data_IF_651766244090
#
_entry.id   IF_651766244090
#
_cell.length_a   1.000
_cell.length_b   1.000
_cell.length_c   1.000
_cell.angle_alpha   90.00
_cell.angle_beta   90.00
_cell.angle_gamma   90.00
#
_symmetry.space_group_name_H-M   'P 1'
#
loop_
_entity.id
_entity.type
_entity.pdbx_description
1 polymer ?
#
# COMPACT_ATOMS: atom_id res chain seq x y z
N UNK A 1 5.32 30.19 18.72
CA UNK A 1 5.48 30.67 20.39
C UNK A 1 6.64 30.22 20.82
N UNK A 2 7.24 30.40 21.57
CA UNK A 2 8.34 30.12 22.75
C UNK A 2 7.72 28.52 23.31
N UNK A 3 6.76 29.30 23.85
CA UNK A 3 6.10 27.90 24.92
C UNK A 3 5.72 26.40 23.95
N UNK A 4 4.89 26.94 22.60
CA UNK A 4 4.94 25.62 22.01
C UNK A 4 6.20 24.98 21.94
N UNK A 5 6.98 25.05 21.78
CA UNK A 5 8.70 24.69 21.06
C UNK A 5 8.86 23.93 22.70
N UNK A 6 8.61 25.07 23.92
CA UNK A 6 9.24 24.06 25.38
C UNK A 6 8.22 22.82 25.43
N UNK A 7 6.87 22.85 25.04
CA UNK A 7 6.31 21.73 24.99
C UNK A 7 6.72 20.60 23.96
N UNK A 8 6.94 20.34 22.86
CA UNK A 8 7.17 19.36 22.23
C UNK A 8 8.74 19.03 22.24
N UNK A 9 9.69 19.57 22.63
CA UNK A 9 11.00 19.52 23.21
C UNK A 9 10.68 18.74 24.56
N UNK A 10 9.92 18.68 25.71
CA UNK A 10 9.18 17.98 26.54
C UNK A 10 8.91 16.73 26.34
N UNK A 11 8.00 16.47 25.11
CA UNK A 11 7.23 15.48 24.78
C UNK A 11 8.41 14.45 24.00
N UNK A 12 9.36 15.10 23.80
CA UNK A 12 10.55 14.23 23.06
C UNK A 12 11.51 13.84 23.78
N UNK A 13 11.61 14.74 24.74
CA UNK A 13 12.38 14.35 26.04
C UNK A 13 11.54 12.80 26.42
N UNK A 14 10.77 12.89 26.81
CA UNK A 14 10.04 11.61 27.12
C UNK A 14 9.90 10.54 26.65
N UNK A 15 9.69 10.80 24.66
CA UNK A 15 10.09 9.85 23.99
C UNK A 15 11.04 9.16 23.78
N UNK A 16 12.39 9.76 24.28
CA UNK A 16 13.79 10.17 23.76
C UNK A 16 14.03 8.81 24.97
N UNK A 17 13.85 9.22 26.08
CA UNK A 17 14.05 8.35 27.60
C UNK A 17 13.21 7.50 28.52
N UNK A 18 11.76 7.60 28.09
CA UNK A 18 10.91 6.96 28.79
C UNK A 18 9.99 6.14 27.38
N UNK A 19 10.23 6.66 26.37
CA UNK A 19 9.64 5.40 25.32
C UNK A 19 8.72 5.85 25.10
N UNK A 20 7.36 4.94 24.50
CA UNK A 20 6.09 5.91 23.37
C UNK A 20 5.21 5.49 24.42
N UNK A 21 4.97 4.38 25.23
CA UNK A 21 3.85 4.29 26.38
C UNK A 21 4.24 5.37 27.26
N UNK A 22 4.78 5.98 27.58
CA UNK A 22 4.50 7.07 28.19
C UNK A 22 4.18 8.00 28.04
N UNK A 23 5.11 8.61 26.68
CA UNK A 23 4.48 9.61 25.97
C UNK A 23 3.13 9.53 25.67
N UNK A 24 2.48 8.20 25.45
CA UNK A 24 0.80 7.83 24.84
C UNK A 24 0.61 8.40 26.34
N UNK A 25 0.58 8.11 27.29
CA UNK A 25 -0.41 8.15 28.65
C UNK A 25 -0.28 9.67 28.79
N UNK A 26 0.94 10.35 28.88
CA UNK A 26 1.17 11.52 29.07
C UNK A 26 -0.41 12.36 27.82
N UNK A 27 -0.13 11.94 26.72
CA UNK A 27 -1.00 13.00 25.82
C UNK A 27 -2.28 12.52 26.26
N UNK A 28 -2.75 11.20 26.48
CA UNK A 28 -4.26 11.01 27.03
C UNK A 28 -4.85 11.68 28.09
N UNK A 29 -4.05 12.04 29.20
CA UNK A 29 -4.07 13.08 30.14
C UNK A 29 -4.28 14.23 29.85
N UNK A 30 -3.61 14.76 28.79
CA UNK A 30 -4.02 16.45 28.32
C UNK A 30 -4.97 16.32 27.49
N UNK A 31 -5.40 15.52 26.81
CA UNK A 31 -6.60 15.36 26.02
C UNK A 31 -7.84 15.00 26.97
N UNK A 32 -7.95 14.31 27.70
CA UNK A 32 -8.55 14.42 28.75
C UNK A 32 -8.78 15.63 29.68
N UNK A 33 -7.74 16.51 30.23
CA UNK A 33 -7.72 17.48 31.18
C UNK A 33 -8.47 18.75 30.22
N UNK A 34 -7.86 18.41 28.71
CA UNK A 34 -8.86 19.66 27.58
C UNK A 34 -10.07 19.50 27.72
N UNK A 35 -10.45 18.13 27.65
CA UNK A 35 -12.08 17.95 27.24
C UNK A 35 -12.66 18.21 28.73
N UNK A 36 -12.40 17.54 30.12
CA UNK A 36 -12.92 18.52 30.57
C UNK A 36 -12.82 19.95 31.37
N UNK A 37 -11.97 20.75 30.73
CA UNK A 37 -11.67 22.27 30.75
C UNK A 37 -12.71 22.91 29.88
N UNK A 38 -13.88 21.76 28.79
CA UNK A 38 -14.82 22.15 27.78
C UNK A 38 -13.81 23.17 26.78
N UNK A 39 -12.72 22.29 26.28
CA UNK A 39 -11.79 22.90 25.41
C UNK A 39 -12.11 21.75 24.12
N UNK A 40 -12.46 22.42 23.04
CA UNK A 40 -12.51 21.93 22.05
C UNK A 40 -11.56 21.57 21.06
N UNK A 41 -11.04 20.17 21.88
CA UNK A 41 -9.95 19.04 20.19
C UNK A 41 -10.04 19.28 19.28
N UNK A 42 -9.46 19.78 18.39
CA UNK A 42 -9.74 18.84 16.33
C UNK A 42 -9.14 17.56 17.11
N UNK A 43 -10.37 17.04 16.48
CA UNK A 43 -10.16 15.85 16.04
C UNK A 43 -9.86 15.25 14.71
N UNK A 44 -8.71 15.09 14.26
CA UNK A 44 -8.35 15.21 13.05
C UNK A 44 -7.87 13.25 12.90
N UNK A 45 -8.82 12.43 12.64
CA UNK A 45 -8.17 11.08 12.05
C UNK A 45 -7.21 10.46 11.58
N UNK A 46 -6.73 11.43 11.03
CA UNK A 46 -5.76 11.50 10.18
C UNK A 46 -4.32 12.22 10.43
N UNK A 47 -2.99 11.56 9.96
CA UNK A 47 -1.80 12.31 10.12
C UNK A 47 -1.74 13.29 8.71
N UNK A 48 -0.74 14.13 8.72
CA UNK A 48 -0.13 14.49 7.98
C UNK A 48 0.24 13.89 6.20
N UNK A 49 0.19 14.47 5.04
CA UNK A 49 0.18 13.78 3.84
C UNK A 49 1.26 13.25 3.32
N UNK A 50 2.22 12.59 4.24
CA UNK A 50 3.32 12.16 3.89
C UNK A 50 3.62 10.76 4.68
N UNK A 51 4.53 10.13 3.92
CA UNK A 51 4.98 8.38 4.45
C UNK A 51 5.36 8.81 5.99
N UNK A 52 4.49 7.54 6.70
CA UNK A 52 4.67 7.09 7.73
C UNK A 52 5.62 7.09 8.67
N UNK A 53 6.88 6.50 7.64
CA UNK A 53 7.87 6.42 8.17
C UNK A 53 8.98 7.27 7.26
N UNK A 54 9.59 7.79 8.27
CA UNK A 54 10.59 9.43 7.82
C UNK A 54 12.08 8.20 7.48
N UNK A 55 12.42 8.94 6.19
CA UNK A 55 13.34 8.66 5.59
C UNK A 55 14.60 8.01 6.45
N UNK A 56 15.47 8.69 7.30
CA UNK A 56 16.53 8.70 8.47
C UNK A 56 15.97 7.23 9.32
N UNK A 57 14.48 7.13 9.05
CA UNK A 57 14.16 5.44 10.02
C UNK A 57 14.09 4.29 8.94
N UNK A 58 14.19 4.32 7.65
CA UNK A 58 14.09 3.48 6.71
C UNK A 58 14.96 2.32 7.01
N UNK A 59 15.09 0.76 6.95
CA UNK A 59 15.89 -0.50 7.04
C UNK A 59 16.70 -0.28 5.43
N UNK A 60 18.08 -0.74 5.53
CA UNK A 60 18.66 -0.93 4.20
C UNK A 60 18.13 -1.91 3.49
N UNK A 61 18.13 -1.61 2.24
CA UNK A 61 18.29 -2.53 1.06
C UNK A 61 19.10 -3.43 0.65
N UNK A 62 18.66 -4.85 0.80
CA UNK A 62 20.43 -5.80 0.54
C UNK A 62 20.42 -6.28 -0.91
N UNK A 63 19.67 -5.88 -1.43
CA UNK A 63 19.42 -6.70 -2.63
C UNK A 63 20.46 -5.63 -4.03
N UNK A 64 19.94 -6.05 -5.22
CA UNK A 64 20.26 -5.57 -6.42
C UNK A 64 19.61 -4.71 -7.17
N UNK A 65 19.05 -3.68 -6.80
CA UNK A 65 18.18 -2.57 -7.44
C UNK A 65 17.92 -2.59 -8.80
N UNK A 66 19.34 -2.27 -9.74
CA UNK A 66 19.75 -2.79 -11.16
C UNK A 66 18.59 -3.90 -11.55
N UNK A 67 19.38 -5.04 -11.42
CA UNK A 67 18.80 -5.91 -11.72
C UNK A 67 17.55 -6.47 -11.63
N UNK A 68 16.60 -5.88 -9.98
CA UNK A 68 15.41 -5.84 -9.83
C UNK A 68 15.09 -5.39 -10.74
N UNK A 69 14.76 -3.97 -10.70
CA UNK A 69 14.33 -3.01 -12.02
C UNK A 69 14.34 -3.55 -13.41
N UNK A 70 15.34 -4.01 -13.79
CA UNK A 70 15.06 -4.66 -15.53
C UNK A 70 13.90 -6.19 -15.25
N UNK A 71 14.28 -6.75 -14.03
CA UNK A 71 13.18 -7.95 -14.04
C UNK A 71 11.54 -7.83 -13.95
N UNK A 72 11.85 -6.69 -12.93
CA UNK A 72 10.03 -6.06 -12.80
C UNK A 72 9.20 -5.53 -14.42
N UNK A 73 10.67 -5.11 -14.81
CA UNK A 73 10.32 -3.98 -16.32
C UNK A 73 9.70 -5.43 -17.32
N UNK A 74 10.68 -6.91 -17.52
CA UNK A 74 10.31 -7.89 -17.86
C UNK A 74 9.09 -8.34 -17.63
N UNK A 75 8.71 -8.35 -15.95
CA UNK A 75 7.47 -8.85 -15.56
C UNK A 75 5.92 -7.79 -16.18
N UNK A 76 6.08 -6.85 -15.66
CA UNK A 76 5.26 -6.16 -16.59
C UNK A 76 5.09 -5.95 -18.12
N UNK A 77 6.35 -5.66 -19.16
CA UNK A 77 6.21 -6.12 -20.07
C UNK A 77 5.34 -7.25 -20.63
N UNK A 78 5.28 -8.41 -20.38
CA UNK A 78 5.00 -9.92 -20.23
C UNK A 78 3.73 -10.06 -19.77
N UNK A 79 3.25 -9.14 -18.65
CA UNK A 79 1.95 -9.39 -18.52
C UNK A 79 0.91 -8.31 -19.09
N UNK A 80 1.74 -7.21 -19.97
CA UNK A 80 0.89 -6.55 -21.21
C UNK A 80 0.50 -7.59 -21.82
N UNK A 81 1.89 -7.67 -22.59
CA UNK A 81 1.51 -8.80 -23.92
C UNK A 81 0.62 -9.60 -24.01
N UNK A 82 0.83 -10.40 -22.69
CA UNK A 82 -0.31 -11.79 -22.26
C UNK A 82 -1.47 -11.29 -22.58
N UNK A 83 -1.68 -9.75 -22.29
CA UNK A 83 -3.33 -9.29 -22.27
C UNK A 83 -3.44 -9.04 -23.68
N UNK A 84 -2.75 -8.40 -24.02
CA UNK A 84 -2.66 -7.59 -25.35
C UNK A 84 -2.73 -8.89 -26.71
N UNK A 85 -1.96 -9.73 -26.37
CA UNK A 85 -2.28 -11.28 -27.50
C UNK A 85 -3.89 -12.09 -27.15
N UNK A 86 -4.03 -11.57 -25.50
CA UNK A 86 -5.82 -12.50 -25.61
C UNK A 86 -6.68 -11.84 -26.07
N UNK A 87 -6.45 -10.10 -26.68
CA UNK A 87 -7.55 -9.18 -26.99
C UNK A 87 -7.68 -9.72 -28.71
N UNK A 88 -6.26 -10.56 -29.06
CA UNK A 88 -6.33 -10.01 -30.66
C UNK A 88 -6.78 -11.85 -31.01
N UNK A 89 -7.16 -12.08 -30.37
CA UNK A 89 -7.56 -13.45 -30.61
C UNK A 89 -9.48 -13.26 -30.77
N UNK A 90 -10.37 -14.38 -31.45
CA UNK A 90 -11.35 -13.81 -31.53
C UNK A 90 -12.33 -14.31 -30.22
N UNK A 91 -13.31 -13.03 -29.69
CA UNK A 91 -14.03 -13.24 -28.63
C UNK A 91 -13.46 -12.43 -27.77
N UNK A 92 -12.53 -11.33 -27.98
CA UNK A 92 -12.33 -10.41 -27.02
C UNK A 92 -12.19 -10.97 -25.63
N UNK A 93 -11.06 -11.30 -25.35
CA UNK A 93 -10.94 -11.83 -24.04
C UNK A 93 -10.78 -10.74 -22.30
N UNK A 94 -10.23 -9.88 -23.26
CA UNK A 94 -9.88 -8.73 -22.29
C UNK A 94 -9.01 -9.14 -21.37
N UNK A 95 -8.97 -8.32 -19.87
CA UNK A 95 -7.69 -8.35 -19.19
C UNK A 95 -7.36 -6.78 -18.66
N UNK A 96 -6.93 -7.52 -17.36
CA UNK A 96 -6.42 -5.89 -16.73
C UNK A 96 -5.20 -5.56 -16.46
N UNK A 97 -4.42 -4.22 -17.13
CA UNK A 97 -3.46 -3.84 -17.04
C UNK A 97 -2.74 -2.75 -16.29
N UNK A 98 -3.82 -2.34 -15.91
CA UNK A 98 -3.41 -0.98 -14.82
C UNK A 98 -3.20 -1.58 -13.74
N UNK A 99 -4.22 -1.97 -12.92
CA UNK A 99 -3.80 -2.49 -11.59
C UNK A 99 -2.55 -2.75 -11.20
N UNK A 100 -2.22 -3.87 -12.41
CA UNK A 100 -0.91 -5.07 -12.06
C UNK A 100 0.81 -3.58 -12.63
N UNK A 101 0.62 -3.05 -13.87
CA UNK A 101 1.53 -1.62 -13.95
C UNK A 101 1.15 -0.66 -12.57
N UNK A 102 0.21 -0.52 -11.89
CA UNK A 102 0.78 0.55 -10.47
C UNK A 102 1.08 -0.52 -9.62
N UNK A 103 0.53 -1.50 -9.36
CA UNK A 103 1.56 -2.55 -8.17
C UNK A 103 2.68 -3.59 -8.11
N UNK A 104 2.80 -3.12 -9.30
CA UNK A 104 4.32 -3.72 -9.88
C UNK A 104 4.94 -4.02 -8.77
N UNK A 105 5.61 -2.97 -7.97
CA UNK A 105 6.88 -2.30 -7.03
C UNK A 105 6.49 -3.21 -5.84
N UNK A 106 4.90 -2.88 -5.45
CA UNK A 106 4.30 -3.96 -3.95
C UNK A 106 4.80 -5.44 -4.15
N UNK A 107 4.40 -5.88 -5.23
CA UNK A 107 4.67 -7.42 -5.12
C UNK A 107 5.84 -7.90 -5.86
N UNK A 108 6.59 -7.29 -6.16
CA UNK A 108 8.20 -7.56 -6.47
C UNK A 108 8.69 -7.68 -5.26
N UNK A 109 9.10 -6.74 -4.09
CA UNK A 109 8.88 -6.01 -3.33
C UNK A 109 8.90 -7.31 -2.06
N UNK A 110 7.63 -7.30 -1.96
CA UNK A 110 6.90 -8.77 -1.30
C UNK A 110 7.60 -10.12 -1.56
N UNK A 111 7.69 -10.08 -2.88
CA UNK A 111 8.14 -11.50 -3.56
C UNK A 111 9.91 -11.77 -2.87
N UNK A 112 10.42 -10.53 -3.12
CA UNK A 112 11.61 -10.76 -3.06
C UNK A 112 12.71 -10.59 -1.47
N UNK A 113 11.82 -10.30 -0.79
CA UNK A 113 12.02 -10.27 0.68
C UNK A 113 11.60 -10.36 1.47
N UNK A 114 10.17 -10.66 1.50
CA UNK A 114 9.04 -10.57 2.46
C UNK A 114 8.31 -11.67 3.07
N UNK A 115 7.38 -12.20 1.62
CA UNK A 115 6.94 -13.08 1.54
C UNK A 115 7.42 -14.79 1.28
N UNK A 116 7.30 -15.73 2.56
CA UNK A 116 7.73 -17.15 2.61
C UNK A 116 7.37 -18.15 1.77
N UNK A 117 7.99 -19.13 1.43
CA UNK A 117 7.16 -20.26 1.01
C UNK A 117 7.13 -20.72 2.34
N UNK A 118 6.42 -22.28 2.16
CA UNK A 118 6.41 -23.10 2.57
C UNK A 118 7.83 -23.96 3.10
N UNK A 119 7.74 -24.25 3.95
CA UNK A 119 9.25 -24.78 4.51
C UNK A 119 8.94 -26.23 5.47
N UNK A 120 10.24 -27.47 6.16
CA UNK A 120 9.81 -28.17 6.96
C UNK A 120 9.46 -27.86 8.56
N UNK A 121 9.57 -26.05 8.35
CA UNK A 121 9.81 -25.42 9.95
C UNK A 121 9.36 -24.49 9.44
N UNK A 122 8.31 -24.17 8.82
CA UNK A 122 7.35 -22.90 8.66
C UNK A 122 6.25 -23.12 7.35
N UNK A 123 4.96 -22.41 8.02
CA UNK A 123 3.94 -23.01 6.83
C UNK A 123 3.68 -22.46 5.52
N UNK A 124 4.65 -21.29 5.63
CA UNK A 124 4.17 -20.34 4.72
C UNK A 124 3.36 -19.65 4.89
N UNK A 125 3.85 -18.09 4.53
CA UNK A 125 2.71 -17.08 4.46
C UNK A 125 1.07 -17.28 3.29
N UNK A 126 0.36 -16.29 3.84
CA UNK A 126 -0.88 -16.39 2.98
C UNK A 126 -0.86 -15.61 2.02
N UNK A 127 -1.06 -15.68 1.26
CA UNK A 127 -1.28 -14.34 0.09
C UNK A 127 -2.91 -14.49 -0.79
N UNK A 128 -3.63 -13.20 -0.41
CA UNK A 128 -4.65 -12.87 -1.15
C UNK A 128 -4.28 -11.69 -2.28
N UNK A 129 -4.01 -12.49 -3.69
CA UNK A 129 -3.64 -11.65 -4.06
C UNK A 129 -4.75 -10.25 -5.48
N UNK A 130 -5.22 -9.24 -5.54
CA UNK A 130 -5.82 -8.63 -5.74
C UNK A 130 -6.13 -9.22 -7.56
N UNK A 131 -7.31 -9.74 -7.66
CA UNK A 131 -7.43 -10.40 -8.51
C UNK A 131 -7.26 -10.00 -10.26
N UNK A 132 -7.70 -8.48 -10.22
CA UNK A 132 -6.67 -7.81 -11.67
C UNK A 132 -5.36 -7.95 -11.65
N UNK A 133 -4.22 -8.03 -10.46
CA UNK A 133 -3.29 -7.94 -10.81
C UNK A 133 -3.03 -9.75 -11.30
N UNK A 134 -3.50 -10.22 -11.24
CA UNK A 134 -3.01 -12.34 -11.96
C UNK A 134 -2.83 -12.01 -12.97
N UNK A 135 -2.47 -11.30 -14.18
CA UNK A 135 -1.02 -11.06 -15.48
C UNK A 135 -0.08 -10.84 -15.21
N UNK A 136 0.23 -10.09 -13.82
CA UNK A 136 1.61 -10.00 -13.40
C UNK A 136 2.01 -10.99 -12.38
N UNK A 137 1.06 -11.86 -12.13
CA UNK A 137 1.88 -13.14 -10.82
C UNK A 137 2.13 -13.65 -11.78
N UNK A 138 1.33 -14.29 -13.21
CA UNK A 138 1.50 -15.20 -14.37
C UNK A 138 2.56 -14.77 -14.82
N UNK A 139 3.20 -13.68 -14.91
CA UNK A 139 3.92 -13.06 -15.94
C UNK A 139 5.60 -13.21 -15.02
N UNK A 140 5.61 -13.53 -13.94
CA UNK A 140 6.72 -13.15 -13.17
C UNK A 140 6.85 -15.13 -13.15
N UNK A 141 5.53 -15.76 -12.96
CA UNK A 141 5.69 -17.30 -12.54
C UNK A 141 6.13 -18.17 -13.95
N UNK A 142 6.20 -17.29 -14.73
CA UNK A 142 6.51 -17.49 -16.05
C UNK A 142 8.18 -17.57 -16.14
N UNK A 143 8.50 -16.44 -15.69
CA UNK A 143 10.19 -16.30 -15.94
C UNK A 143 10.73 -17.28 -14.83
N UNK A 144 10.37 -17.04 -13.50
CA UNK A 144 10.60 -18.46 -12.82
C UNK A 144 10.72 -20.07 -13.27
N UNK A 145 10.04 -20.11 -14.55
CA UNK A 145 9.77 -21.40 -15.28
C UNK A 145 8.53 -22.22 -14.88
N UNK A 146 7.28 -21.49 -13.96
CA UNK A 146 6.79 -22.18 -13.32
C UNK A 146 5.03 -21.94 -14.15
N UNK A 147 5.14 -21.35 -15.47
CA UNK A 147 4.11 -21.83 -16.37
C UNK A 147 4.40 -21.38 -17.85
N UNK A 148 4.26 -22.16 -18.70
CA UNK A 148 4.84 -22.44 -20.24
C UNK A 148 4.51 -21.50 -20.99
N UNK A 149 5.09 -20.84 -22.08
CA UNK A 149 4.71 -19.78 -23.30
C UNK A 149 3.00 -20.31 -23.43
N UNK A 150 2.85 -21.16 -23.35
CA UNK A 150 1.49 -21.83 -24.03
C UNK A 150 0.15 -21.51 -23.26
N UNK A 151 0.93 -21.89 -21.90
CA UNK A 151 -0.12 -21.63 -20.87
C UNK A 151 -0.49 -20.07 -21.01
N UNK A 152 0.25 -19.17 -21.29
CA UNK A 152 0.23 -18.08 -21.37
C UNK A 152 -0.70 -17.42 -22.11
N UNK A 153 -0.42 -17.85 -23.70
CA UNK A 153 -0.99 -17.78 -24.74
C UNK A 153 -2.50 -18.10 -24.59
N UNK A 154 -2.51 -19.35 -23.56
CA UNK A 154 -3.88 -19.29 -23.17
C UNK A 154 -4.76 -18.67 -22.17
N UNK A 155 -4.24 -17.35 -21.61
CA UNK A 155 -4.89 -16.81 -20.62
C UNK A 155 -6.13 -16.46 -21.01
N UNK A 156 -7.04 -16.83 -20.22
CA UNK A 156 -8.59 -16.36 -20.04
C UNK A 156 -9.53 -17.35 -20.61
N UNK A 157 -8.64 -18.61 -21.22
CA UNK A 157 -9.16 -19.71 -21.73
C UNK A 157 -9.78 -21.01 -20.94
N UNK A 158 -9.69 -21.13 -19.47
CA UNK A 158 -10.20 -21.90 -18.87
C UNK A 158 -11.39 -22.55 -19.12
N UNK A 159 -12.47 -22.20 -19.87
CA UNK A 159 -13.61 -22.79 -20.29
C UNK A 159 -13.21 -24.06 -21.11
N UNK A 160 -12.16 -23.85 -21.83
CA UNK A 160 -11.75 -24.92 -22.64
C UNK A 160 -10.89 -26.03 -22.38
N UNK A 161 -10.75 -25.81 -20.68
CA UNK A 161 -9.74 -26.95 -20.12
C UNK A 161 -8.06 -26.97 -20.85
N UNK A 162 -7.88 -25.44 -20.65
CA UNK A 162 -6.56 -25.12 -21.57
C UNK A 162 -6.01 -23.95 -20.92
N UNK A 163 -5.26 -23.92 -20.46
CA UNK A 163 -4.04 -22.54 -20.06
C UNK A 163 -4.47 -21.91 -18.44
N UNK A 164 -4.68 -20.84 -18.64
CA UNK A 164 -4.61 -19.90 -17.09
C UNK A 164 -6.05 -19.39 -16.91
N UNK A 165 -6.32 -19.59 -15.28
CA UNK A 165 -7.45 -18.80 -15.19
C UNK A 165 -7.42 -17.44 -15.30
N UNK A 166 -8.33 -17.23 -15.82
CA UNK A 166 -8.98 -14.93 -15.20
C UNK A 166 -8.17 -14.30 -14.37
N UNK A 167 -8.63 -15.32 -12.62
CA UNK A 167 -8.40 -14.73 -11.74
C UNK A 167 -7.77 -15.70 -11.09
N UNK A 168 -7.25 -15.60 -9.75
CA UNK A 168 -7.15 -16.58 -8.62
C UNK A 168 -7.94 -17.53 -8.66
N UNK A 169 -8.45 -18.57 -8.81
CA UNK A 169 -9.17 -19.61 -8.28
C UNK A 169 -8.61 -20.63 -8.25
N UNK A 170 -8.62 -21.61 -7.00
CA UNK A 170 -8.13 -22.43 -6.60
C UNK A 170 -8.14 -23.73 -7.44
N UNK A 171 -9.18 -24.03 -7.53
CA UNK A 171 -10.05 -25.13 -8.25
C UNK A 171 -9.89 -25.56 -9.49
N UNK A 172 -9.83 -24.44 -10.61
CA UNK A 172 -9.15 -23.88 -11.97
C UNK A 172 -7.35 -24.51 -11.94
N UNK A 173 -6.57 -23.97 -10.97
CA UNK A 173 -5.26 -24.08 -10.61
C UNK A 173 -4.63 -23.98 -8.84
N UNK A 174 -5.18 -25.40 -8.76
CA UNK A 174 -5.10 -26.22 -7.46
C UNK A 174 -3.56 -25.76 -6.99
N UNK A 175 -2.58 -26.19 -7.89
CA UNK A 175 -1.67 -26.57 -7.60
C UNK A 175 -0.48 -24.64 -7.50
N UNK A 176 -1.18 -23.75 -8.27
CA UNK A 176 -1.22 -22.41 -8.53
C UNK A 176 -1.72 -21.73 -7.35
N UNK A 177 -3.18 -21.52 -7.05
CA UNK A 177 -3.90 -20.43 -6.20
C UNK A 177 -3.90 -21.12 -5.11
N UNK A 178 -3.44 -20.42 -3.97
CA UNK A 178 -4.41 -21.10 -2.58
C UNK A 178 -5.59 -20.17 -2.19
N UNK A 179 -6.00 -18.98 -2.49
CA UNK A 179 -6.83 -17.92 -2.23
C UNK A 179 -7.34 -18.05 -3.51
N UNK A 180 -8.94 -17.63 -3.42
CA UNK A 180 -9.34 -17.51 -4.54
C UNK A 180 -10.09 -15.74 -4.22
N UNK A 181 -9.55 -14.65 -5.38
CA UNK A 181 -10.26 -13.43 -5.05
C UNK A 181 -10.80 -12.75 -6.25
N UNK A 182 -11.69 -13.40 -7.13
CA UNK A 182 -12.45 -12.87 -8.13
C UNK A 182 -13.38 -12.24 -7.89
N UNK A 183 -14.23 -11.94 -6.79
CA UNK A 183 -15.29 -10.62 -6.71
C UNK A 183 -14.44 -9.48 -5.67
N UNK A 184 -14.08 -8.50 -5.86
CA UNK A 184 -14.19 -7.22 -5.23
C UNK A 184 -14.26 -7.54 -3.50
N UNK A 185 -13.83 -7.14 -2.81
CA UNK A 185 -14.25 -7.40 -1.50
C UNK A 185 -14.14 -8.34 -0.83
N UNK A 186 -14.47 -9.53 -1.58
CA UNK A 186 -14.52 -11.02 -1.12
C UNK A 186 -12.82 -11.22 -0.89
N UNK A 187 -11.92 -10.79 -1.21
CA UNK A 187 -10.37 -11.35 -0.74
C UNK A 187 -10.04 -10.55 0.82
N UNK A 188 -10.40 -9.03 0.86
CA UNK A 188 -10.41 -8.26 2.10
C UNK A 188 -11.15 -9.01 3.21
N UNK A 189 -12.36 -9.61 3.16
CA UNK A 189 -13.17 -9.86 4.56
C UNK A 189 -12.42 -11.88 4.60
N UNK A 190 -12.47 -12.45 3.17
CA UNK A 190 -12.08 -13.45 3.68
C UNK A 190 -10.63 -13.84 4.32
N UNK A 191 -9.60 -12.97 4.40
CA UNK A 191 -8.54 -12.64 4.78
C UNK A 191 -8.37 -12.07 6.22
N UNK A 192 -9.40 -11.57 6.48
CA UNK A 192 -9.76 -11.14 7.78
C UNK A 192 -10.17 -12.49 9.14
N UNK A 193 -11.00 -13.18 8.34
CA UNK A 193 -11.78 -14.51 8.62
C UNK A 193 -10.80 -15.44 8.98
N UNK A 194 -9.91 -15.39 7.99
CA UNK A 194 -8.94 -16.62 7.74
C UNK A 194 -7.78 -16.32 8.64
N UNK A 195 -7.50 -15.04 9.02
CA UNK A 195 -6.56 -14.57 10.29
C UNK A 195 -6.98 -14.58 11.55
N UNK A 196 -8.17 -14.50 12.12
CA UNK A 196 -9.15 -15.07 12.94
C UNK A 196 -9.23 -16.75 13.20
N UNK A 197 -8.95 -17.17 11.96
CA UNK A 197 -9.36 -18.71 12.44
C UNK A 197 -8.01 -19.47 12.77
N UNK A 198 -6.66 -18.86 12.05
CA UNK A 198 -5.61 -19.25 12.67
C UNK A 198 -5.16 -18.90 13.87
N UNK A 199 -5.85 -17.78 14.50
CA UNK A 199 -5.55 -17.20 15.66
C UNK A 199 -6.64 -18.51 16.52
N UNK A 200 -7.56 -18.82 16.31
CA UNK A 200 -8.31 -19.82 17.07
C UNK A 200 -7.65 -21.00 16.93
N UNK A 201 -7.19 -21.41 16.04
CA UNK A 201 -6.67 -22.79 15.81
C UNK A 201 -4.98 -22.82 16.60
N UNK A 202 -4.52 -21.56 16.38
CA UNK A 202 -3.56 -21.59 17.76
C UNK A 202 -3.90 -21.74 19.09
N UNK A 203 -4.66 -20.91 19.50
CA UNK A 203 -5.30 -20.58 20.53
C UNK A 203 -5.81 -21.78 21.60
N UNK A 204 -6.32 -23.09 20.17
CA UNK A 204 -6.86 -24.27 20.94
C UNK A 204 -5.62 -25.31 20.94
N UNK A 205 -4.58 -25.21 20.39
CA UNK A 205 -3.38 -25.70 20.31
C UNK A 205 -3.27 -26.47 19.22
N UNK A 206 -4.39 -26.58 18.29
CA UNK A 206 -4.65 -27.40 16.96
C UNK A 206 -3.65 -26.94 16.11
N UNK A 207 -3.21 -26.21 15.87
CA UNK A 207 -1.83 -25.46 15.37
C UNK A 207 -0.94 -25.01 15.85
N UNK A 208 0.51 -24.91 15.55
CA UNK A 208 1.49 -24.50 16.24
C UNK A 208 1.94 -23.23 16.35
N UNK A 209 1.96 -22.34 17.12
CA UNK A 209 2.07 -20.60 17.06
C UNK A 209 3.44 -20.24 16.10
N UNK A 210 3.07 -19.80 15.44
CA UNK A 210 3.75 -19.48 14.22
C UNK A 210 4.07 -17.79 14.27
N UNK A 211 4.77 -17.23 12.95
CA UNK A 211 5.00 -15.89 12.79
C UNK A 211 4.49 -15.46 11.18
N UNK A 212 3.59 -16.26 11.01
CA UNK A 212 2.38 -16.45 9.10
C UNK A 212 1.96 -15.46 8.96
N UNK A 213 2.00 -14.63 8.40
CA UNK A 213 1.18 -13.26 8.02
C UNK A 213 0.69 -13.54 6.91
N UNK A 214 -0.32 -13.21 6.82
CA UNK A 214 -1.99 -13.23 6.01
C UNK A 214 -1.43 -11.92 5.24
N UNK A 215 -1.01 -11.49 3.93
CA UNK A 215 -1.47 -10.55 2.98
C UNK A 215 -2.06 -10.02 2.25
N UNK A 216 -2.68 -9.49 1.98
CA UNK A 216 -4.35 -9.38 1.53
C UNK A 216 -4.06 -8.08 0.18
N UNK A 217 -4.22 -8.00 -0.56
CA UNK A 217 -4.31 -6.77 -1.78
C UNK A 217 -5.02 -6.37 -2.06
N UNK A 218 -5.50 -5.47 -2.37
CA UNK A 218 -7.09 -4.99 -2.92
C UNK A 218 -6.67 -3.06 -3.37
N UNK A 219 -7.60 -3.00 -4.07
CA UNK A 219 -7.64 -1.56 -4.84
C UNK A 219 -8.03 -0.83 -3.70
N UNK A 220 -7.96 0.61 -3.99
CA UNK A 220 -8.46 1.97 -3.26
C UNK A 220 -9.88 1.75 -3.82
N UNK A 221 -10.41 1.67 -5.08
CA UNK A 221 -12.18 1.47 -5.38
C UNK A 221 -12.56 0.30 -5.12
N UNK A 222 -11.90 -0.70 -4.56
CA UNK A 222 -12.86 -1.99 -4.22
C UNK A 222 -12.76 -2.09 -2.91
N UNK A 223 -12.31 -0.84 -2.11
CA UNK A 223 -13.23 -0.17 -0.74
C UNK A 223 -14.05 0.04 -0.62
N UNK A 224 -15.17 0.69 -2.00
CA UNK A 224 -16.12 0.55 -1.67
C UNK A 224 -17.48 -0.12 -1.95
N UNK A 225 -16.82 -1.23 -2.00
CA UNK A 225 -17.37 -2.75 -1.33
C UNK A 225 -17.56 -2.89 0.17
N UNK A 226 -19.14 -3.24 0.47
CA UNK A 226 -19.26 -3.14 2.07
C UNK A 226 -18.15 -4.21 2.40
N UNK A 227 -18.54 -5.26 1.75
CA UNK A 227 -17.44 -6.10 2.55
C UNK A 227 -16.06 -5.96 2.38
N UNK A 228 -15.18 -5.27 1.64
CA UNK A 228 -13.95 -4.65 2.04
C UNK A 228 -13.58 -3.98 3.39
N UNK A 229 -14.30 -3.39 3.80
CA UNK A 229 -14.86 -2.83 4.92
C UNK A 229 -15.49 -3.41 6.01
N UNK A 230 -16.27 -4.15 5.96
CA UNK A 230 -17.51 -4.32 7.11
C UNK A 230 -16.77 -5.66 7.97
N UNK A 231 -15.73 -6.09 7.74
CA UNK A 231 -15.17 -6.67 9.11
C UNK A 231 -13.75 -5.84 9.27
N UNK A 232 -13.41 -4.76 9.30
CA UNK A 232 -12.13 -4.38 9.80
C UNK A 232 -12.56 -4.06 11.13
N UNK A 233 -13.21 -3.25 11.65
CA UNK A 233 -13.46 -3.25 13.64
C UNK A 233 -13.48 -4.69 14.37
N UNK A 234 -13.75 -6.01 13.43
CA UNK A 234 -13.37 -7.35 14.44
C UNK A 234 -12.39 -7.00 14.30
N UNK A 235 -11.28 -7.39 13.08
CA UNK A 235 -9.65 -7.28 13.21
C UNK A 235 -9.05 -6.67 14.04
N UNK A 236 -9.46 -5.43 14.22
CA UNK A 236 -8.82 -4.65 15.13
C UNK A 236 -9.11 -5.30 16.16
N UNK A 237 -10.76 -5.85 17.07
CA UNK A 237 -10.79 -5.55 18.20
C UNK A 237 -10.48 -7.00 18.37
N UNK A 238 -9.96 -7.97 17.56
CA UNK A 238 -9.60 -9.59 18.18
C UNK A 238 -7.91 -9.12 17.97
N UNK A 239 -7.56 -8.05 17.48
CA UNK A 239 -5.68 -8.20 17.65
C UNK A 239 -5.30 -8.72 16.75
N UNK A 240 -6.28 -8.87 15.21
CA UNK A 240 -5.44 -10.04 14.54
C UNK A 240 -3.69 -9.01 13.75
N UNK A 241 -3.03 -9.34 14.51
CA UNK A 241 -1.55 -8.97 14.22
C UNK A 241 -0.83 -9.98 12.68
N UNK A 242 -1.48 -11.01 12.72
CA UNK A 242 -0.95 -11.88 11.79
C UNK A 242 -1.51 -11.76 10.05
N UNK A 243 -2.03 -10.27 10.29
CA UNK A 243 -2.89 -9.97 9.19
C UNK A 243 -2.22 -8.52 8.81
N UNK A 244 -2.14 -8.31 7.32
CA UNK A 244 -1.68 -7.10 6.78
C UNK A 244 -2.13 -7.08 5.33
N UNK A 245 -3.30 -5.51 5.29
CA UNK A 245 -3.48 -5.34 4.22
C UNK A 245 -2.80 -4.35 3.83
N UNK A 246 -2.58 -4.38 2.04
CA UNK A 246 -1.65 -3.21 1.26
C UNK A 246 -2.99 -3.02 -0.04
N UNK A 247 -3.21 -1.47 -0.17
CA UNK A 247 -4.38 -1.09 -0.51
C UNK A 247 -3.06 0.13 -1.44
N UNK A 248 -3.43 -0.65 -2.69
CA UNK A 248 -3.07 0.07 -3.92
C UNK A 248 -4.12 1.18 -4.76
N UNK A 249 -3.43 2.60 -3.98
CA UNK A 249 -4.29 3.47 -3.95
C UNK A 249 -3.52 4.35 -5.02
N UNK A 250 -4.12 4.01 -6.79
CA UNK A 250 -3.84 4.20 -7.98
C UNK A 250 -5.11 5.20 -8.48
N UNK A 251 -6.14 5.09 -7.66
CA UNK A 251 -7.13 6.25 -8.07
C UNK A 251 -8.04 5.90 -9.09
N UNK A 252 -8.23 4.77 -9.46
CA UNK A 252 -8.74 4.10 -10.51
C UNK A 252 -10.20 3.41 -9.92
N UNK A 253 -11.20 3.26 -10.58
CA UNK A 253 -12.21 2.28 -10.41
C UNK A 253 -12.51 2.03 -12.27
N UNK A 254 -13.51 1.14 -12.39
CA UNK A 254 -13.82 -0.15 -13.19
C UNK A 254 -15.01 0.93 -14.25
N UNK A 255 -15.77 2.13 -13.59
CA UNK A 255 -16.40 3.17 -14.20
C UNK A 255 -16.05 4.70 -14.19
N UNK A 256 -14.50 4.86 -13.53
CA UNK A 256 -13.82 6.24 -13.69
C UNK A 256 -13.16 6.16 -12.51
N UNK A 257 -12.59 7.96 -12.24
CA UNK A 257 -11.69 7.51 -11.42
C UNK A 257 -12.36 7.79 -9.93
N UNK A 258 -11.14 7.57 -8.89
CA UNK A 258 -11.98 7.69 -7.60
C UNK A 258 -12.58 9.30 -7.24
N UNK A 259 -13.03 9.71 -6.33
CA UNK A 259 -13.37 10.91 -6.01
C UNK A 259 -12.68 12.23 -6.50
N UNK A 260 -12.86 12.85 -7.42
CA UNK A 260 -12.27 13.70 -7.25
C UNK A 260 -12.53 15.14 -6.33
N UNK A 261 -13.01 15.15 -5.14
CA UNK A 261 -12.99 16.25 -4.46
C UNK A 261 -12.60 15.99 -3.30
N UNK A 262 -11.76 14.16 -2.87
CA UNK A 262 -11.60 14.19 -1.96
C UNK A 262 -9.87 13.75 -1.87
N UNK A 263 -9.51 12.46 -0.64
CA UNK A 263 -8.25 12.30 -0.45
C UNK A 263 -8.64 10.65 -0.25
N UNK A 264 -8.44 9.59 -0.48
CA UNK A 264 -8.88 8.50 -0.39
C UNK A 264 -7.98 8.08 0.32
N UNK A 265 -6.48 7.88 0.19
CA UNK A 265 -5.69 7.88 1.58
C UNK A 265 -5.57 8.34 2.95
N UNK A 266 -6.41 9.39 3.04
CA UNK A 266 -6.81 10.15 3.90
C UNK A 266 -8.02 9.89 5.23
N UNK A 267 -9.11 9.88 3.98
CA UNK A 267 -10.57 8.78 4.13
C UNK A 267 -10.23 7.06 4.58
N UNK A 268 -9.30 6.29 4.13
CA UNK A 268 -8.73 5.23 4.61
C UNK A 268 -8.24 5.42 5.62
N UNK A 269 -7.11 6.01 5.86
CA UNK A 269 -6.27 6.72 7.22
C UNK A 269 -7.37 6.66 8.32
N UNK A 270 -8.29 7.40 8.10
CA UNK A 270 -9.71 8.10 9.16
C UNK A 270 -10.29 6.71 9.67
N UNK A 271 -10.65 6.11 9.00
CA UNK A 271 -11.40 4.26 8.93
C UNK A 271 -10.45 3.37 9.57
N UNK A 272 -9.48 3.30 8.95
CA UNK A 272 -8.51 2.29 9.82
C UNK A 272 -8.27 2.76 10.82
N UNK A 273 -7.68 3.68 11.40
CA UNK A 273 -7.42 4.37 12.69
C UNK A 273 -8.56 3.73 13.34
N UNK A 274 -9.46 4.07 13.16
CA UNK A 274 -11.15 4.17 14.16
C UNK A 274 -11.53 2.98 14.37
N UNK A 275 -11.09 2.23 13.50
CA UNK A 275 -11.08 0.32 13.65
C UNK A 275 -10.32 -0.42 14.30
N UNK A 276 -9.08 0.54 14.67
CA UNK A 276 -7.79 -0.11 15.84
C UNK A 276 -6.42 -1.23 14.82
N UNK A 277 -6.27 -0.01 13.85
CA UNK A 277 -5.20 -0.72 12.83
C UNK A 277 -4.21 0.20 12.52
N UNK A 278 -3.09 -0.56 12.74
CA UNK A 278 -2.14 0.01 12.57
C UNK A 278 -1.89 0.51 11.05
N UNK A 279 -1.57 2.01 11.00
CA UNK A 279 -1.65 3.09 9.60
C UNK A 279 -0.59 2.66 8.98
N UNK A 280 -0.04 2.39 7.89
CA UNK A 280 1.37 2.83 7.38
C UNK A 280 0.72 3.41 5.83
N UNK A 281 1.26 5.16 5.63
CA UNK A 281 1.35 5.44 4.71
C UNK A 281 2.33 5.70 3.56
N UNK A 282 2.21 4.95 2.72
CA UNK A 282 3.42 4.72 1.49
C UNK A 282 3.07 5.70 0.27
N UNK A 283 3.16 7.75 0.65
CA UNK A 283 3.14 8.61 -0.11
C UNK A 283 3.55 8.81 -1.48
N UNK A 284 4.82 9.48 -0.62
CA UNK A 284 5.88 10.07 -1.87
C UNK A 284 7.24 8.75 -1.79
N UNK A 285 7.87 8.74 -3.09
CA UNK A 285 9.13 8.19 -3.25
C UNK A 285 10.63 9.13 -2.79
N UNK A 286 11.89 8.61 -2.64
CA UNK A 286 12.66 9.00 -2.54
C UNK A 286 13.48 10.06 -2.83
N UNK A 287 12.58 10.98 -4.13
CA UNK A 287 13.10 12.38 -5.10
C UNK A 287 12.50 13.09 -3.90
N UNK A 288 11.29 13.04 -3.24
CA UNK A 288 10.79 13.82 -2.52
C UNK A 288 11.85 14.27 -1.32
N UNK A 289 12.46 13.29 -0.36
CA UNK A 289 13.19 13.27 1.02
C UNK A 289 14.04 14.96 0.84
N UNK A 290 15.01 15.10 0.24
CA UNK A 290 15.03 16.35 -0.17
C UNK A 290 14.56 17.35 -0.49
N UNK A 291 13.34 17.63 -0.92
CA UNK A 291 12.30 18.51 -1.33
C UNK A 291 11.35 18.97 0.31
N UNK A 292 11.48 17.79 0.64
CA UNK A 292 10.54 17.51 2.46
C UNK A 292 11.53 18.04 3.66
N UNK A 293 12.81 17.66 3.75
CA UNK A 293 13.86 18.14 4.31
C UNK A 293 14.44 19.43 4.63
N UNK A 294 14.16 20.38 2.99
CA UNK A 294 14.30 21.81 3.03
C UNK A 294 13.28 22.59 3.54
N UNK A 295 11.84 21.82 3.71
CA UNK A 295 10.57 22.46 4.07
C UNK A 295 10.52 23.22 5.10
N UNK A 296 11.36 23.77 5.53
CA UNK A 296 11.67 24.66 7.18
C UNK A 296 10.10 25.24 7.67
N UNK A 297 9.49 25.87 6.60
CA UNK A 297 7.83 26.35 7.18
C UNK A 297 6.93 25.74 7.37
N UNK A 298 7.47 24.38 6.56
CA UNK A 298 5.54 23.46 6.21
C UNK A 298 4.97 24.19 5.29
N UNK A 299 5.32 24.57 4.07
CA UNK A 299 4.72 25.02 3.43
C UNK A 299 4.37 23.77 2.39
N UNK A 300 5.76 22.94 2.07
CA UNK A 300 4.75 21.93 0.53
C UNK A 300 4.34 20.52 1.63
N UNK A 301 4.34 20.47 3.21
CA UNK A 301 3.67 19.69 3.41
C UNK A 301 2.25 20.08 3.50
N UNK A 302 2.05 21.56 3.75
CA UNK A 302 0.60 21.98 3.76
C UNK A 302 -0.24 21.94 2.50
N UNK A 303 0.84 22.18 1.32
CA UNK A 303 -0.03 22.04 0.05
C UNK A 303 -0.36 20.80 -0.25
N UNK A 304 0.53 19.81 0.20
CA UNK A 304 0.34 18.18 0.26
C UNK A 304 -0.64 17.74 0.53
N UNK A 305 -0.99 18.20 2.18
CA UNK A 305 -2.47 18.17 2.77
C UNK A 305 -3.73 19.17 2.07
N UNK A 306 -3.57 20.35 1.18
CA UNK A 306 -4.60 20.60 0.80
C UNK A 306 -5.14 20.57 -0.25
N UNK A 307 -3.75 19.79 -1.38
CA UNK A 307 -4.54 18.94 -3.03
C UNK A 307 -5.01 17.75 -2.97
N UNK A 308 -6.38 18.06 -3.85
CA UNK A 308 -7.23 16.44 -3.71
C UNK A 308 -7.02 15.91 -4.83
N UNK A 309 -7.45 14.61 -4.52
CA UNK A 309 -6.50 13.52 -5.65
C UNK A 309 -7.08 14.03 -7.03
N UNK A 310 -8.07 14.50 -7.42
CA UNK A 310 -7.76 15.09 -9.22
C UNK A 310 -7.04 15.62 -9.41
N UNK A 311 -6.12 16.81 -8.72
CA UNK A 311 -5.28 17.87 -8.74
C UNK A 311 -4.02 16.98 -9.04
N UNK A 312 -3.92 15.88 -8.08
CA UNK A 312 -2.41 14.86 -8.10
C UNK A 312 -2.74 14.15 -9.34
N UNK A 313 -4.16 13.87 -10.29
CA UNK A 313 -3.70 12.98 -11.15
C UNK A 313 -3.56 14.24 -12.28
N UNK A 314 -3.90 15.46 -12.28
CA UNK A 314 -3.75 16.45 -13.09
C UNK A 314 -1.81 16.65 -13.07
N UNK A 315 -1.62 17.01 -12.50
CA UNK A 315 -0.15 16.79 -11.95
C UNK A 315 0.84 15.48 -13.09
N UNK A 316 0.48 14.66 -12.77
CA UNK A 316 0.90 13.68 -13.48
C UNK A 316 0.39 13.33 -15.09
N UNK A 317 -0.58 13.64 -15.29
CA UNK A 317 -1.25 13.61 -16.67
C UNK A 317 -0.40 14.79 -17.55
N UNK A 318 -0.73 16.19 -16.82
CA UNK A 318 0.25 17.41 -17.76
C UNK A 318 1.58 17.56 -17.68
N UNK A 319 2.37 16.58 -16.58
CA UNK A 319 3.65 16.58 -16.15
C UNK A 319 4.48 17.34 -15.82
N UNK A 320 5.62 17.96 -16.10
CA UNK A 320 6.30 18.52 -14.81
C UNK A 320 6.59 20.13 -15.17
N UNK A 321 6.36 20.62 -16.44
CA UNK A 321 6.27 21.93 -16.72
C UNK A 321 4.88 22.19 -15.68
N UNK A 322 3.20 21.62 -15.83
CA UNK A 322 2.29 21.95 -15.02
C UNK A 322 2.56 21.75 -13.70
N UNK A 323 2.93 20.61 -13.43
CA UNK A 323 3.28 20.49 -11.82
C UNK A 323 4.18 21.50 -11.16
N UNK A 324 4.79 22.37 -11.57
CA UNK A 324 5.70 23.48 -11.75
C UNK A 324 4.86 24.55 -11.00
N UNK A 325 3.70 24.77 -12.22
CA UNK A 325 3.41 25.85 -12.29
C UNK A 325 2.11 26.03 -11.45
N UNK A 326 1.09 24.61 -10.93
CA UNK A 326 0.08 24.72 -10.28
C UNK A 326 -0.25 23.82 -9.06
N UNK A 327 1.08 23.53 -8.54
CA UNK A 327 1.40 22.75 -7.82
C UNK A 327 2.76 23.45 -6.82
N UNK A 328 3.70 23.26 -6.95
CA UNK A 328 4.40 24.14 -6.72
C UNK A 328 4.19 25.63 -6.40
N UNK A 329 4.05 26.41 -7.51
CA UNK A 329 3.89 27.87 -7.64
C UNK A 329 3.02 28.17 -6.68
N UNK A 330 1.84 27.38 -6.00
CA UNK A 330 1.17 28.02 -4.95
C UNK A 330 1.70 29.09 -4.03
N UNK A 331 3.11 29.05 -3.94
CA UNK A 331 3.91 29.35 -3.22
C UNK A 331 4.98 30.12 -2.84
N UNK A 332 5.52 31.49 -2.64
CA UNK A 332 6.90 31.41 -3.47
C UNK A 332 7.95 30.50 -2.83
N UNK A 333 7.83 30.20 -1.79
CA UNK A 333 8.59 28.94 -0.63
C UNK A 333 8.72 27.95 -2.05
N UNK A 334 7.43 27.04 -1.94
CA UNK A 334 7.79 26.15 -2.60
C UNK A 334 8.03 26.09 -4.38
N UNK A 335 7.77 27.31 -4.76
CA UNK A 335 8.33 27.49 -6.13
C UNK A 335 10.13 27.26 -5.56
N UNK A 336 10.33 28.57 -4.98
CA UNK A 336 11.80 28.36 -4.60
C UNK A 336 12.79 26.83 -4.45
N UNK A 337 11.69 25.79 -3.88
CA UNK A 337 12.24 24.40 -3.46
C UNK A 337 12.88 23.45 -4.59
N UNK A 338 12.48 24.11 -5.74
CA UNK A 338 12.28 23.25 -6.99
C UNK A 338 13.31 24.32 -8.40
N UNK A 339 13.24 25.56 -8.01
CA UNK A 339 13.68 26.55 -8.98
C UNK A 339 15.24 25.84 -9.82
N UNK A 340 15.61 25.22 -8.94
CA UNK A 340 16.97 24.67 -9.90
C UNK A 340 16.35 23.37 -10.54
N UNK A 341 15.46 22.61 -10.34
CA UNK A 341 15.12 21.36 -11.00
C UNK A 341 14.29 21.59 -12.00
N UNK A 342 14.72 20.92 -13.38
CA UNK A 342 13.99 20.86 -14.13
C UNK A 342 12.52 20.29 -14.30
N UNK A 343 11.68 20.59 -15.49
CA UNK A 343 10.56 20.03 -15.52
C UNK A 343 10.40 18.37 -15.68
N UNK A 344 11.19 18.15 -16.44
CA UNK A 344 11.72 16.48 -16.09
C UNK A 344 12.11 16.00 -14.95
N UNK A 345 12.36 16.42 -13.97
CA UNK A 345 12.97 16.15 -12.67
C UNK A 345 11.90 16.62 -11.89
N UNK A 346 10.90 17.29 -12.19
CA UNK A 346 9.91 17.47 -11.27
C UNK A 346 8.66 16.23 -11.93
N UNK A 347 8.91 15.99 -12.87
CA UNK A 347 7.96 14.87 -13.24
C UNK A 347 8.74 13.60 -13.11
N UNK A 348 9.61 13.36 -12.45
CA UNK A 348 10.32 12.09 -12.16
C UNK A 348 10.30 12.16 -10.47
N UNK A 349 9.58 12.98 -10.13
CA UNK A 349 9.19 13.12 -8.49
C UNK A 349 8.36 12.14 -8.25
N UNK A 350 8.49 10.83 -8.10
CA UNK A 350 8.07 9.63 -8.04
C UNK A 350 6.60 9.34 -6.39
N UNK A 351 5.74 8.57 -7.13
CA UNK A 351 5.15 7.96 -5.85
C UNK A 351 5.55 7.02 -5.32
N UNK A 352 5.41 7.34 -3.70
CA UNK A 352 5.82 6.38 -2.71
C UNK A 352 5.34 4.50 -3.26
N UNK A 353 4.44 4.42 -3.69
CA UNK A 353 4.51 2.75 -3.89
C UNK A 353 5.05 2.61 -5.57
N UNK A 354 5.43 3.06 -5.92
CA UNK A 354 6.43 2.85 -7.32
C UNK A 354 8.20 2.86 -6.34
N UNK A 355 8.10 3.15 -5.43
CA UNK A 355 9.71 3.46 -4.40
C UNK A 355 9.77 1.97 -3.74
N UNK A 356 10.52 1.22 -4.36
CA UNK A 356 10.93 -0.22 -3.65
C UNK A 356 11.68 0.81 -2.51
N UNK A 357 12.19 1.08 -1.93
CA UNK A 357 13.13 1.44 -0.91
C UNK A 357 12.03 1.83 0.31
N UNK A 358 10.99 2.70 -0.30
CA UNK A 358 9.91 3.06 0.76
C UNK A 358 8.44 2.01 1.33
N UNK A 359 8.42 1.08 -0.24
CA UNK A 359 7.72 -0.50 -0.18
C UNK A 359 8.29 -1.09 0.65
N UNK A 360 9.78 -1.04 0.48
CA UNK A 360 10.52 -2.49 1.62
C UNK A 360 9.93 -1.85 3.26
N UNK A 361 10.76 -0.53 3.21
CA UNK A 361 10.14 0.40 5.03
C UNK A 361 8.73 0.13 5.21
N UNK A 362 8.18 0.30 4.87
CA UNK A 362 6.84 -0.25 5.29
C UNK A 362 7.17 -1.61 5.28
N UNK A 363 7.01 -2.90 4.69
CA UNK A 363 7.00 -4.23 4.55
C UNK A 363 7.29 -4.33 5.85
N UNK A 364 8.71 -4.20 6.77
CA UNK A 364 9.41 -4.11 7.16
C UNK A 364 8.71 -3.90 8.78
N UNK A 365 8.56 -2.65 8.66
CA UNK A 365 7.40 -2.23 9.41
C UNK A 365 5.97 -3.12 10.25
N UNK A 366 5.71 -3.41 8.98
CA UNK A 366 3.93 -4.17 8.88
C UNK A 366 4.74 -5.67 9.55
N UNK A 367 6.22 -6.35 9.03
CA UNK A 367 6.17 -7.67 9.59
C UNK A 367 6.60 -7.84 10.82
N UNK A 368 6.78 -6.79 11.57
CA UNK A 368 7.61 -6.51 12.55
C UNK A 368 6.38 -6.43 14.03
N UNK A 369 5.20 -5.67 13.38
CA UNK A 369 4.65 -5.00 14.14
C UNK A 369 3.80 -6.18 14.82
N UNK A 370 3.48 -5.69 16.34
CA UNK A 370 2.27 -7.08 17.10
C UNK A 370 1.07 -6.47 17.71
N UNK A 371 0.48 -6.96 17.99
CA UNK A 371 -0.99 -6.44 18.49
C UNK A 371 -2.08 -5.80 17.99
N UNK A 372 -1.74 -5.63 16.83
CA UNK A 372 -2.88 -4.87 15.57
C UNK A 372 -2.42 -5.78 14.45
N UNK A 373 -3.59 -5.82 13.79
CA UNK A 373 -3.26 -6.09 11.93
C UNK A 373 -3.19 -4.54 11.29
N UNK A 374 -2.40 -4.66 10.64
CA UNK A 374 -1.32 -3.42 9.70
C UNK A 374 -2.36 -2.87 8.30
N UNK A 375 -2.56 -2.21 8.05
CA UNK A 375 -3.06 -1.66 6.40
C UNK A 375 -2.04 -0.86 6.17
N UNK A 376 -1.40 -1.16 4.87
CA UNK A 376 -0.70 -0.21 4.48
C UNK A 376 -1.46 0.14 3.27
N UNK A 377 -1.20 1.87 3.15
CA UNK A 377 -1.52 2.87 2.11
C UNK A 377 -0.44 3.09 1.20
N UNK A 378 -0.85 2.69 -0.31
CA UNK A 378 0.67 2.66 -0.79
C UNK A 378 0.06 3.41 -2.21
N UNK A 379 0.20 5.09 -2.18
CA UNK A 379 0.55 5.87 -3.80
C UNK A 379 1.01 5.18 -4.82
N UNK A 380 -0.06 5.07 -5.90
CA UNK A 380 0.94 4.35 -6.97
C UNK A 380 0.58 5.55 -7.97
N UNK A 381 -0.35 6.37 -8.05
CA UNK A 381 -0.67 7.24 -8.89
C UNK A 381 -1.09 8.82 -8.30
#
# INVERSE_FOLDING_TARGET
PKETKEWLESLKAVLDHDGAERAHHLLERMVELTRRAGGNLPFHPTTEYINTIPAENEPAMDGDLAMEWRIRSIIRWNAMAMVVRANRKPGELGGHIASFASSATLYDVGFNYFWRAPTENHLGDLLYIQGHSSPGIYARAFLEGRISEDQLDNFRMEVDGRGISSYPHPWLMPDFWQTPTVSMGLGPISAIYQARFWKYLEGRGLMPKTDRKIWCFLGDGETDEPESLGAIALAGRENLDNLCFVINCNLQRLDGPVRGNGKIIQELEGSFRGAGWNVLKVVWGSYWDPLLQRDYQGQLKKIMMDTVDGEYQNCKAFGGAYTREHFFGKTPETAELVSKLSDQDIYRLNRGGHDPHKVHAAYAAASAHKGQPTVILAKTV
#
